data_IF_039439873827
#
_entry.id   IF_039439873827
#
_cell.length_a   1.000
_cell.length_b   1.000
_cell.length_c   1.000
_cell.angle_alpha   90.00
_cell.angle_beta   90.00
_cell.angle_gamma   90.00
#
_symmetry.space_group_name_H-M   'P 1'
#
loop_
_entity.id
_entity.type
_entity.pdbx_description
1 polymer ?
#
# COMPACT_ATOMS: atom_id res chain seq x y z
N UNK A 1 -12.75 -44.08 -22.09
CA UNK A 1 -12.11 -45.18 -20.54
C UNK A 1 -10.95 -43.68 -19.77
N UNK A 2 -9.71 -43.22 -20.35
CA UNK A 2 -8.65 -42.36 -20.14
C UNK A 2 -9.39 -40.81 -20.23
N UNK A 3 -9.59 -40.27 -20.78
CA UNK A 3 -10.84 -39.00 -20.72
C UNK A 3 -11.64 -38.56 -20.15
N UNK A 4 -12.52 -39.88 -19.58
CA UNK A 4 -13.23 -39.80 -18.22
C UNK A 4 -12.82 -39.93 -16.96
N UNK A 5 -11.30 -40.42 -17.01
CA UNK A 5 -10.93 -40.68 -15.47
C UNK A 5 -10.17 -38.91 -15.28
N UNK A 6 -9.22 -38.71 -16.10
CA UNK A 6 -8.79 -37.38 -16.08
C UNK A 6 -9.99 -36.16 -15.82
N UNK A 7 -11.40 -36.47 -16.37
CA UNK A 7 -12.42 -35.09 -16.39
C UNK A 7 -12.78 -35.24 -14.73
N UNK A 8 -12.65 -36.78 -13.71
CA UNK A 8 -13.08 -36.91 -12.49
C UNK A 8 -11.93 -36.57 -11.73
N UNK A 9 -10.80 -36.89 -12.02
CA UNK A 9 -9.73 -36.43 -11.23
C UNK A 9 -9.24 -34.82 -10.98
N UNK A 10 -9.71 -34.45 -12.29
CA UNK A 10 -10.22 -32.37 -12.42
C UNK A 10 -10.95 -32.40 -11.51
N UNK A 11 -12.48 -32.60 -11.77
CA UNK A 11 -13.46 -32.55 -11.16
C UNK A 11 -13.43 -32.30 -9.26
N UNK A 12 -12.47 -33.70 -8.68
CA UNK A 12 -11.92 -34.08 -7.36
C UNK A 12 -11.19 -33.01 -7.04
N UNK A 13 -10.30 -32.42 -7.89
CA UNK A 13 -8.96 -31.56 -7.46
C UNK A 13 -9.90 -30.11 -7.49
N UNK A 14 -10.77 -29.42 -8.13
CA UNK A 14 -11.21 -28.57 -7.67
C UNK A 14 -12.22 -28.52 -6.70
N UNK A 15 -13.24 -29.52 -6.19
CA UNK A 15 -13.37 -29.47 -4.64
C UNK A 15 -12.88 -29.22 -3.99
N UNK A 16 -11.55 -30.09 -4.05
CA UNK A 16 -10.36 -30.14 -2.76
C UNK A 16 -10.30 -28.40 -2.41
N UNK A 17 -9.69 -28.06 -4.06
CA UNK A 17 -9.21 -26.30 -3.92
C UNK A 17 -10.82 -25.40 -3.40
N UNK A 18 -11.86 -25.97 -3.89
CA UNK A 18 -12.65 -24.93 -3.49
C UNK A 18 -12.89 -25.08 -1.68
N UNK A 19 -13.25 -26.38 -1.02
CA UNK A 19 -12.70 -26.40 0.24
C UNK A 19 -12.05 -25.75 0.98
N UNK A 20 -10.70 -25.82 0.52
CA UNK A 20 -9.26 -25.47 1.15
C UNK A 20 -9.72 -23.62 0.87
N UNK A 21 -10.12 -23.09 -0.30
CA UNK A 21 -10.57 -21.98 -0.51
C UNK A 21 -10.96 -21.07 1.02
N UNK A 22 -12.64 -22.18 0.70
CA UNK A 22 -13.61 -21.71 1.87
C UNK A 22 -13.35 -21.71 3.28
N UNK A 23 -12.13 -23.30 3.21
CA UNK A 23 -11.68 -23.14 5.15
C UNK A 23 -10.75 -21.56 5.52
N UNK A 24 -9.89 -21.70 4.44
CA UNK A 24 -8.97 -20.15 4.94
C UNK A 24 -9.84 -18.57 4.67
N UNK A 25 -10.69 -18.80 4.16
CA UNK A 25 -11.67 -17.43 3.82
C UNK A 25 -12.13 -17.14 5.76
N UNK A 26 -13.07 -18.46 5.86
CA UNK A 26 -13.25 -18.12 6.78
C UNK A 26 -12.51 -17.92 8.20
N UNK A 27 -11.16 -18.09 7.92
CA UNK A 27 -10.52 -17.31 9.16
C UNK A 27 -10.19 -15.85 9.22
N UNK A 28 -10.85 -15.17 8.49
CA UNK A 28 -10.32 -14.00 7.90
C UNK A 28 -11.82 -13.12 8.31
N UNK A 29 -12.10 -13.18 9.19
CA UNK A 29 -13.36 -12.02 9.89
C UNK A 29 -13.38 -10.77 10.06
N UNK A 30 -13.58 -9.40 9.50
CA UNK A 30 -13.55 -8.00 9.34
C UNK A 30 -14.52 -7.42 9.09
N UNK A 31 -14.43 -5.86 9.50
CA UNK A 31 -15.45 -5.01 9.32
C UNK A 31 -14.62 -3.78 9.02
N UNK A 32 -15.04 -2.79 7.79
CA UNK A 32 -14.99 -1.89 7.59
C UNK A 32 -15.47 -0.56 8.26
N UNK A 33 -14.95 0.20 9.01
CA UNK A 33 -15.29 1.26 9.89
C UNK A 33 -14.69 2.45 9.46
N UNK A 34 -15.54 3.84 9.39
CA UNK A 34 -14.57 5.64 8.71
C UNK A 34 -14.75 6.04 10.30
N UNK A 35 -13.40 5.85 10.50
CA UNK A 35 -12.97 7.30 11.72
C UNK A 35 -12.40 8.44 11.55
N UNK A 36 -12.97 9.53 11.59
CA UNK A 36 -12.42 10.73 12.15
C UNK A 36 -10.86 10.70 12.79
N UNK A 37 -10.11 11.53 11.88
CA UNK A 37 -8.54 11.64 12.21
C UNK A 37 -8.07 12.26 13.69
N UNK A 38 -9.19 12.41 14.15
CA UNK A 38 -9.15 13.45 15.62
C UNK A 38 -9.51 11.87 16.52
N UNK A 39 -10.16 11.11 15.99
CA UNK A 39 -10.58 10.22 16.74
C UNK A 39 -9.61 9.15 17.07
N UNK A 40 -8.87 8.43 15.89
CA UNK A 40 -7.75 7.84 15.67
C UNK A 40 -6.85 7.93 16.49
N UNK A 41 -6.28 9.51 16.41
CA UNK A 41 -4.92 9.82 16.76
C UNK A 41 -5.19 9.78 18.41
N UNK A 42 -6.97 10.20 18.77
CA UNK A 42 -7.18 10.30 20.52
C UNK A 42 -6.75 8.80 21.02
N UNK A 43 -7.17 7.58 20.21
CA UNK A 43 -7.07 6.08 20.44
C UNK A 43 -5.19 5.75 20.55
N UNK A 44 -4.20 6.52 19.50
CA UNK A 44 -3.21 5.91 19.30
C UNK A 44 -2.59 6.74 20.84
N UNK A 45 -3.12 8.19 21.04
CA UNK A 45 -2.49 9.37 22.29
C UNK A 45 -2.57 8.08 23.40
N UNK A 46 -3.43 7.35 23.48
CA UNK A 46 -3.53 6.54 24.68
C UNK A 46 -3.43 5.34 24.75
N UNK A 47 -2.15 5.21 25.43
CA UNK A 47 -1.44 3.58 24.87
C UNK A 47 -2.79 2.64 25.36
N UNK A 48 -3.70 2.62 26.15
CA UNK A 48 -4.17 1.22 26.49
C UNK A 48 -5.28 1.22 25.06
N UNK A 49 -5.68 2.03 24.26
CA UNK A 49 -6.58 1.73 23.36
C UNK A 49 -6.12 1.34 22.00
N UNK A 50 -5.03 2.09 21.45
CA UNK A 50 -4.15 1.56 20.50
C UNK A 50 -2.85 1.07 20.46
N UNK A 51 -2.04 -0.26 20.25
CA UNK A 51 -0.96 -0.47 20.46
C UNK A 51 -0.03 -1.05 19.05
N UNK A 52 1.00 -0.57 19.08
CA UNK A 52 1.91 -1.27 17.60
C UNK A 52 2.49 -2.49 18.48
N UNK A 53 2.26 -3.76 17.88
CA UNK A 53 3.20 -4.60 18.38
C UNK A 53 4.78 -4.57 17.98
N UNK A 54 5.00 -5.38 18.42
CA UNK A 54 7.39 -5.40 18.97
C UNK A 54 7.07 -5.92 17.36
N UNK A 55 6.84 -6.84 16.40
CA UNK A 55 7.83 -6.82 15.18
C UNK A 55 7.81 -5.64 14.23
N UNK A 56 6.56 -5.06 14.56
CA UNK A 56 6.66 -3.49 13.16
C UNK A 56 8.15 -2.65 13.79
N UNK A 57 8.23 -2.69 15.04
CA UNK A 57 9.85 -1.75 15.82
C UNK A 57 10.73 -2.18 14.59
N UNK A 58 11.11 -2.83 14.37
CA UNK A 58 12.33 -3.35 13.42
C UNK A 58 12.21 -2.75 11.83
N UNK A 59 11.02 -2.35 11.46
CA UNK A 59 10.61 -1.36 10.68
C UNK A 59 10.71 -0.25 10.64
N UNK A 60 11.64 0.56 8.96
CA UNK A 60 12.59 1.17 8.46
C UNK A 60 10.95 2.42 8.93
N UNK A 61 11.56 3.42 9.96
CA UNK A 61 10.81 4.61 10.25
C UNK A 61 10.95 5.43 8.64
N UNK A 62 9.62 6.31 8.86
CA UNK A 62 9.70 7.66 7.66
C UNK A 62 10.49 8.85 7.87
N UNK A 63 10.92 8.96 7.17
CA UNK A 63 11.40 10.53 7.22
C UNK A 63 10.76 11.14 7.00
N UNK A 64 11.19 12.45 7.60
CA UNK A 64 10.79 13.62 7.86
C UNK A 64 9.95 14.22 6.50
N UNK A 65 10.61 14.30 4.94
CA UNK A 65 9.89 14.34 4.01
C UNK A 65 9.17 13.40 3.66
N UNK A 66 8.91 12.29 4.04
CA UNK A 66 7.68 11.17 3.77
C UNK A 66 6.73 11.69 4.76
N UNK A 67 6.84 11.71 6.05
CA UNK A 67 5.96 12.09 6.85
C UNK A 67 5.32 13.74 6.24
N UNK A 68 6.07 14.65 6.09
CA UNK A 68 5.66 15.77 5.43
C UNK A 68 4.59 15.73 4.29
N UNK A 69 5.26 14.97 3.51
CA UNK A 69 4.50 14.50 2.24
C UNK A 69 3.03 13.60 2.07
N UNK A 70 3.00 12.77 3.47
CA UNK A 70 1.76 12.23 4.16
C UNK A 70 0.80 13.28 4.18
N UNK A 71 1.11 14.63 5.39
CA UNK A 71 0.44 15.47 5.60
C UNK A 71 -0.04 16.08 4.30
N UNK A 72 0.57 16.45 3.45
CA UNK A 72 0.41 17.23 2.31
C UNK A 72 -0.53 16.61 1.23
N UNK A 73 -0.55 15.44 1.39
CA UNK A 73 -1.66 14.55 0.45
C UNK A 73 -3.30 14.79 1.62
N UNK A 74 -3.05 14.54 2.67
CA UNK A 74 -4.17 15.06 3.36
C UNK A 74 -5.38 16.39 3.17
N UNK A 75 -4.19 17.28 3.03
CA UNK A 75 -4.49 18.47 2.47
C UNK A 75 -5.19 18.94 1.53
N UNK A 76 -4.18 18.29 0.62
CA UNK A 76 -4.91 18.41 -0.77
C UNK A 76 -6.02 17.17 -1.32
N UNK A 77 -6.81 16.54 0.18
CA UNK A 77 -7.84 15.43 -0.46
C UNK A 77 -7.72 14.52 -1.26
N UNK A 78 -6.27 14.20 -1.55
CA UNK A 78 -5.66 12.38 -1.55
C UNK A 78 -5.98 11.28 -1.24
N UNK A 79 -6.17 10.44 -1.91
CA UNK A 79 -6.95 9.06 -0.88
C UNK A 79 -5.45 8.46 -0.36
N UNK A 80 -6.01 8.11 0.69
CA UNK A 80 -4.65 7.21 1.77
C UNK A 80 -4.69 6.00 1.39
N UNK A 81 -3.87 5.19 1.66
CA UNK A 81 -4.30 3.73 2.11
C UNK A 81 -5.07 3.28 3.19
N UNK A 82 -5.59 2.09 3.33
CA UNK A 82 -6.42 1.91 4.27
C UNK A 82 -5.56 1.52 5.37
N UNK A 83 -6.28 1.78 6.85
CA UNK A 83 -5.58 1.45 8.01
C UNK A 83 -6.03 0.05 8.57
N UNK A 84 -5.37 -0.48 8.69
CA UNK A 84 -5.49 -2.29 9.07
C UNK A 84 -5.87 -2.36 11.28
N UNK A 85 -6.74 -2.24 11.75
CA UNK A 85 -6.02 -2.53 13.12
C UNK A 85 -6.67 -4.23 13.57
N UNK A 86 -6.11 -4.90 14.17
CA UNK A 86 -6.74 -5.87 15.17
C UNK A 86 -7.67 -6.06 16.45
N UNK A 87 -8.63 -6.63 16.55
CA UNK A 87 -9.45 -6.14 18.00
C UNK A 87 -8.49 -7.46 18.76
N UNK A 88 -8.42 -7.20 20.53
CA UNK A 88 -7.81 -7.90 20.88
C UNK A 88 -8.82 -8.65 22.02
N UNK A 89 -8.38 -9.67 22.87
CA UNK A 89 -9.36 -9.88 23.59
C UNK A 89 -9.87 -9.05 24.83
N UNK A 90 -9.23 -8.11 25.27
CA UNK A 90 -9.73 -7.25 26.15
C UNK A 90 -9.74 -5.97 25.82
N UNK A 91 -10.18 -6.14 24.49
CA UNK A 91 -10.73 -4.91 23.73
C UNK A 91 -9.94 -3.39 23.45
N UNK A 92 -8.82 -4.17 23.28
CA UNK A 92 -7.84 -3.13 22.42
C UNK A 92 -7.41 -3.43 21.31
N UNK A 93 -6.90 -2.64 20.43
CA UNK A 93 -6.78 -2.88 19.67
C UNK A 93 -5.23 -2.65 18.90
N UNK A 94 -4.63 -3.94 18.54
CA UNK A 94 -3.14 -4.07 17.61
C UNK A 94 -3.66 -3.28 16.70
N UNK A 95 -2.16 -2.53 16.02
CA UNK A 95 -2.16 -1.66 14.57
C UNK A 95 -1.28 -2.93 13.87
N UNK A 96 -2.41 -3.62 12.80
CA UNK A 96 -1.49 -4.53 11.75
C UNK A 96 -0.46 -3.43 10.67
N UNK A 97 -1.66 -2.17 9.94
CA UNK A 97 -0.52 -1.68 9.15
C UNK A 97 -1.43 -0.33 9.52
N UNK A 98 -0.61 1.31 9.01
CA UNK A 98 -0.92 2.46 9.11
C UNK A 98 0.09 3.15 10.20
N UNK A 99 0.71 2.31 10.85
CA UNK A 99 1.70 2.67 12.19
C UNK A 99 2.21 4.42 12.12
N UNK A 100 2.95 4.20 10.98
CA UNK A 100 3.30 5.31 10.48
C UNK A 100 2.94 6.59 10.04
N UNK A 101 1.27 6.08 9.61
CA UNK A 101 0.65 7.43 9.10
C UNK A 101 -0.16 8.35 10.71
N UNK A 102 -0.36 7.06 10.96
CA UNK A 102 -1.04 7.32 12.69
C UNK A 102 -0.15 8.38 13.69
N UNK A 103 1.06 7.82 13.59
CA UNK A 103 2.01 8.58 14.62
C UNK A 103 2.60 10.05 14.18
N UNK A 104 2.60 9.85 12.62
CA UNK A 104 2.56 11.15 11.67
C UNK A 104 1.61 12.14 12.20
N UNK A 105 0.33 11.73 12.02
CA UNK A 105 -0.84 12.10 12.57
C UNK A 105 -0.65 13.20 14.40
N UNK A 106 -0.49 12.09 14.93
CA UNK A 106 -0.46 12.32 16.56
C UNK A 106 0.93 13.64 16.71
N UNK A 107 2.33 13.01 16.48
CA UNK A 107 3.12 14.04 16.26
C UNK A 107 3.34 15.46 15.34
N UNK A 108 2.17 15.63 13.84
CA UNK A 108 1.93 16.40 13.44
C UNK A 108 0.70 17.48 14.24
N UNK A 109 -0.10 16.96 14.99
CA UNK A 109 -1.20 17.54 16.11
C UNK A 109 -0.14 18.21 17.58
N UNK A 110 0.26 16.85 17.72
CA UNK A 110 1.26 17.75 18.94
C UNK A 110 2.36 18.57 18.67
N UNK A 111 2.45 19.17 17.48
CA UNK A 111 3.01 20.25 17.05
C UNK A 111 4.90 19.56 17.26
N UNK A 112 5.08 18.53 17.35
CA UNK A 112 6.42 18.05 17.42
C UNK A 112 6.70 17.55 15.36
N UNK A 113 5.86 18.51 14.92
CA UNK A 113 5.94 17.55 13.16
C UNK A 113 6.24 19.20 12.40
N UNK A 114 8.03 19.26 12.04
CA UNK A 114 7.78 20.53 11.09
C UNK A 114 8.15 19.88 9.80
N UNK A 115 7.14 20.81 9.18
CA UNK A 115 6.84 19.91 7.46
C UNK A 115 7.68 20.66 6.43
N UNK A 116 8.30 19.38 5.83
CA UNK A 116 9.70 19.54 4.92
C UNK A 116 9.91 19.27 3.71
N UNK A 117 10.08 19.93 2.74
CA UNK A 117 10.01 19.28 1.70
C UNK A 117 8.80 18.78 0.25
N UNK A 118 8.21 20.07 1.30
CA UNK A 118 6.89 19.71 0.09
C UNK A 118 6.61 20.24 -1.17
N UNK A 119 6.30 20.52 -2.12
CA UNK A 119 6.29 20.72 -3.59
C UNK A 119 5.61 21.61 -4.51
N UNK A 120 3.85 20.92 -3.63
CA UNK A 120 2.53 21.67 -3.98
C UNK A 120 2.18 22.70 -2.86
N UNK A 121 2.03 22.71 -1.45
CA UNK A 121 2.04 23.48 -0.63
C UNK A 121 3.50 23.84 -0.23
N UNK A 122 4.16 24.61 -0.83
CA UNK A 122 5.28 25.16 -0.63
C UNK A 122 5.50 26.26 0.68
N UNK A 123 4.47 26.71 0.89
CA UNK A 123 4.36 27.80 2.06
C UNK A 123 4.23 27.02 3.70
N UNK A 124 3.91 25.98 3.35
CA UNK A 124 3.57 25.25 4.26
C UNK A 124 5.20 24.59 4.75
N UNK A 125 6.16 25.28 4.04
CA UNK A 125 7.34 24.08 4.08
C UNK A 125 8.08 25.58 5.35
N UNK A 126 8.47 24.02 6.60
CA UNK A 126 9.00 25.38 7.88
C UNK A 126 7.74 25.21 9.07
N UNK A 127 6.71 25.22 8.44
CA UNK A 127 5.42 25.67 9.71
C UNK A 127 4.88 24.13 10.41
N UNK A 128 4.79 24.60 11.08
CA UNK A 128 4.35 23.16 12.48
C UNK A 128 2.46 23.30 12.21
N UNK A 129 1.70 22.21 12.95
CA UNK A 129 0.41 22.37 12.79
C UNK A 129 0.16 23.57 13.35
N UNK A 130 0.46 24.32 14.54
CA UNK A 130 0.09 25.37 15.21
C UNK A 130 0.09 26.96 14.22
N UNK A 131 1.03 26.87 13.25
CA UNK A 131 1.25 28.31 12.39
C UNK A 131 0.22 28.00 11.37
N UNK A 132 -0.75 26.98 11.11
CA UNK A 132 -1.42 26.60 9.90
C UNK A 132 -3.18 27.29 10.09
N UNK A 133 -3.68 27.53 9.30
CA UNK A 133 -5.27 27.84 9.19
C UNK A 133 -6.23 27.36 9.44
N UNK A 134 -6.75 27.97 11.29
CA UNK A 134 -8.07 26.44 12.03
C UNK A 134 -8.46 25.86 11.49
N UNK A 135 -9.04 27.15 10.38
CA UNK A 135 -10.46 26.04 9.47
C UNK A 135 -9.67 24.76 8.87
N UNK A 136 -8.33 24.82 8.55
CA UNK A 136 -8.00 23.69 7.90
C UNK A 136 -7.23 22.72 8.83
N UNK A 137 -7.05 22.81 10.16
CA UNK A 137 -7.16 21.50 11.19
C UNK A 137 -8.19 21.30 11.47
N UNK A 138 -9.23 22.05 11.89
CA UNK A 138 -10.64 21.76 11.90
C UNK A 138 -11.10 20.52 10.93
N UNK A 139 -10.89 20.99 9.74
CA UNK A 139 -11.34 20.29 7.98
C UNK A 139 -10.46 18.59 8.30
N UNK A 140 -8.82 18.92 8.64
CA UNK A 140 -8.11 17.46 8.82
C UNK A 140 -8.34 16.94 9.88
N UNK A 141 -8.68 17.59 11.17
CA UNK A 141 -9.10 16.35 12.30
C UNK A 141 -10.99 15.80 12.42
N UNK A 142 -11.18 16.53 11.38
CA UNK A 142 -12.78 15.93 10.89
C UNK A 142 -12.66 14.76 9.48
N UNK A 143 -11.48 14.86 8.73
CA UNK A 143 -11.96 14.10 7.80
C UNK A 143 -11.62 12.28 7.90
N UNK A 144 -12.34 11.97 8.05
CA UNK A 144 -12.71 9.95 7.88
C UNK A 144 -11.22 9.12 7.27
N UNK A 145 -10.79 8.54 7.97
CA UNK A 145 -9.75 7.71 7.42
C UNK A 145 -10.09 6.28 7.33
N UNK A 146 -10.60 5.49 6.18
CA UNK A 146 -11.08 3.89 6.22
C UNK A 146 -9.85 3.11 7.05
N UNK A 147 -10.82 2.40 7.46
CA UNK A 147 -9.93 1.41 9.03
C UNK A 147 -10.36 0.14 8.65
N UNK A 148 -9.92 -0.86 8.26
CA UNK A 148 -10.36 -2.43 8.86
C UNK A 148 -9.76 -2.93 9.82
N UNK A 149 -11.09 -3.71 10.58
CA UNK A 149 -10.59 -4.12 12.01
C UNK A 149 -11.11 -5.71 11.89
N UNK A 150 -9.53 -6.58 11.58
CA UNK A 150 -9.75 -7.41 12.15
C UNK A 150 -10.37 -8.29 13.59
N UNK A 151 -11.30 -9.20 13.52
CA UNK A 151 -12.11 -9.81 14.39
C UNK A 151 -11.06 -10.08 15.74
N UNK A 152 -10.88 -10.18 17.10
CA UNK A 152 -10.11 -10.96 17.74
C UNK A 152 -10.05 -12.29 17.40
N UNK A 153 -11.26 -13.18 17.13
CA UNK A 153 -11.03 -14.43 16.70
C UNK A 153 -10.33 -14.53 15.66
N UNK A 154 -9.38 -13.60 15.35
CA UNK A 154 -8.28 -13.69 13.62
C UNK A 154 -7.08 -14.10 14.56
N UNK A 155 -6.91 -15.67 14.07
CA UNK A 155 -5.57 -16.18 14.61
C UNK A 155 -4.21 -15.01 13.90
N UNK A 156 -3.36 -14.92 15.05
CA UNK A 156 -1.99 -14.25 15.16
C UNK A 156 -0.96 -14.51 14.17
N UNK A 157 -1.15 -15.74 13.60
CA UNK A 157 -0.14 -15.63 12.38
C UNK A 157 -1.05 -15.22 10.80
N UNK A 158 -1.95 -15.28 11.08
CA UNK A 158 -3.28 -14.55 9.79
C UNK A 158 -3.11 -13.40 9.54
N UNK A 159 -2.53 -12.82 10.98
CA UNK A 159 -2.70 -11.07 11.21
C UNK A 159 -1.47 -10.78 10.32
N UNK A 160 -0.37 -11.54 11.28
CA UNK A 160 1.30 -11.46 10.67
C UNK A 160 1.35 -11.43 8.79
N UNK A 161 1.01 -12.54 8.59
CA UNK A 161 0.76 -13.07 7.01
C UNK A 161 0.06 -11.54 6.17
N UNK A 162 -1.10 -11.42 6.84
CA UNK A 162 -1.71 -9.79 5.90
C UNK A 162 -0.50 -8.52 6.12
N UNK A 163 -0.05 -8.32 7.62
CA UNK A 163 1.08 -7.29 7.39
C UNK A 163 2.23 -7.64 6.44
N UNK A 164 2.67 -8.62 6.46
CA UNK A 164 3.80 -9.04 5.77
C UNK A 164 3.60 -8.78 4.08
N UNK A 165 1.88 -8.97 3.67
CA UNK A 165 1.09 -9.09 2.33
C UNK A 165 1.37 -7.57 1.86
N UNK A 166 0.83 -6.94 2.65
CA UNK A 166 0.78 -5.25 2.38
C UNK A 166 1.79 -4.71 2.62
N UNK A 167 2.82 -4.69 3.25
CA UNK A 167 4.50 -4.19 2.77
C UNK A 167 5.15 -4.80 1.92
N UNK A 168 4.99 -6.43 1.37
CA UNK A 168 5.46 -6.69 0.60
C UNK A 168 4.96 -6.16 -0.77
N UNK A 169 4.19 -6.17 -1.04
CA UNK A 169 3.33 -5.38 -2.32
C UNK A 169 4.10 -4.25 -2.76
N UNK A 170 4.29 -2.81 -1.75
CA UNK A 170 4.55 -1.63 -1.79
C UNK A 170 6.02 -2.19 -1.92
N UNK A 171 7.34 -3.36 -1.51
CA UNK A 171 8.46 -2.95 -1.75
C UNK A 171 8.37 -3.36 -3.17
N UNK A 172 7.42 -4.50 -3.85
CA UNK A 172 7.86 -4.88 -5.21
C UNK A 172 7.35 -3.55 -6.33
N UNK A 173 7.10 -2.82 -6.14
CA UNK A 173 6.14 -1.60 -6.82
C UNK A 173 7.42 -1.07 -7.23
N UNK A 174 8.50 -0.28 -6.01
CA UNK A 174 9.18 0.40 -6.34
C UNK A 174 10.00 0.62 -7.43
N UNK A 175 10.16 -0.42 -7.90
CA UNK A 175 11.69 -1.15 -8.52
C UNK A 175 11.61 -1.14 -10.32
N UNK A 176 10.21 -1.58 -10.34
CA UNK A 176 9.62 -1.76 -11.75
C UNK A 176 8.29 -0.42 -12.51
N UNK A 177 7.22 -0.41 -11.65
CA UNK A 177 6.22 0.66 -11.71
C UNK A 177 6.86 1.63 -11.59
N UNK A 178 7.06 2.07 -10.40
CA UNK A 178 7.48 3.54 -9.92
C UNK A 178 8.35 4.51 -11.17
N UNK A 179 9.15 3.64 -11.74
CA UNK A 179 10.15 3.93 -13.28
C UNK A 179 9.15 4.38 -14.32
N UNK A 180 8.45 3.26 -14.73
CA UNK A 180 7.41 3.35 -16.05
C UNK A 180 6.34 4.45 -15.63
N UNK A 181 6.17 4.52 -14.54
CA UNK A 181 4.89 5.84 -14.45
C UNK A 181 6.11 7.41 -14.38
N UNK A 182 7.17 7.16 -14.04
CA UNK A 182 7.78 8.46 -14.05
C UNK A 182 8.29 9.04 -15.33
N UNK A 183 8.67 7.90 -16.19
CA UNK A 183 9.42 8.21 -17.44
C UNK A 183 7.99 7.89 -18.69
N UNK A 184 7.13 8.40 -18.29
CA UNK A 184 6.17 8.35 -19.91
C UNK A 184 6.53 9.55 -20.19
N UNK A 185 7.24 10.52 -20.11
CA UNK A 185 7.71 11.47 -20.99
C UNK A 185 9.51 11.56 -21.46
N UNK A 186 10.36 10.31 -21.14
CA UNK A 186 11.26 10.89 -21.03
C UNK A 186 11.45 10.29 -23.18
N UNK A 187 12.67 10.84 -23.41
CA UNK A 187 13.27 10.71 -24.86
C UNK A 187 13.20 9.18 -24.82
N UNK A 188 13.71 8.52 -23.70
CA UNK A 188 14.56 7.05 -24.03
C UNK A 188 13.24 6.20 -24.43
N UNK A 189 12.01 6.56 -23.23
CA UNK A 189 11.00 5.37 -23.30
C UNK A 189 10.19 5.78 -24.69
N UNK A 190 9.96 6.95 -25.30
CA UNK A 190 9.53 6.99 -26.63
C UNK A 190 9.90 6.28 -27.59
N UNK A 191 11.61 6.34 -27.47
CA UNK A 191 12.63 5.87 -28.24
C UNK A 191 12.32 3.84 -28.21
N UNK A 192 12.27 3.34 -26.98
CA UNK A 192 11.86 2.29 -26.25
C UNK A 192 10.51 1.23 -27.48
N UNK A 193 9.47 2.26 -27.08
CA UNK A 193 8.28 2.33 -27.82
C UNK A 193 8.40 2.54 -29.16
N UNK A 194 8.88 2.90 -29.77
CA UNK A 194 9.59 2.87 -31.52
C UNK A 194 9.73 1.46 -31.61
N UNK A 195 10.88 1.42 -30.96
CA UNK A 195 12.08 0.64 -31.09
C UNK A 195 10.74 -1.31 -31.21
N UNK A 196 9.96 -0.99 -30.18
CA UNK A 196 9.35 -2.20 -29.68
C UNK A 196 7.71 -2.26 -30.78
N UNK A 197 7.93 -1.12 -31.63
CA UNK A 197 6.70 -1.33 -32.54
C UNK A 197 7.68 -1.98 -34.25
N UNK A 198 8.74 -1.89 -34.26
CA UNK A 198 9.70 -2.28 -34.92
C UNK A 198 9.37 -3.43 -36.00
N UNK A 199 9.36 -3.51 -36.80
CA UNK A 199 8.79 -5.00 -37.78
C UNK A 199 9.93 -6.41 -37.79
N UNK A 200 11.31 -5.97 -36.95
CA UNK A 200 12.25 -6.70 -37.41
C UNK A 200 12.23 -7.04 -35.45
N UNK A 201 11.93 -6.15 -34.57
CA UNK A 201 11.80 -6.72 -33.76
C UNK A 201 10.75 -7.56 -32.69
N UNK A 202 9.86 -7.16 -33.82
CA UNK A 202 8.62 -7.91 -33.91
C UNK A 202 8.58 -9.67 -34.31
N UNK A 203 9.09 -9.73 -35.55
CA UNK A 203 9.47 -10.71 -36.14
C UNK A 203 10.72 -11.55 -35.16
N UNK A 204 11.70 -11.01 -34.81
CA UNK A 204 12.77 -11.73 -34.01
C UNK A 204 12.62 -12.30 -32.27
N UNK A 205 11.20 -11.45 -31.57
CA UNK A 205 10.96 -11.82 -30.51
C UNK A 205 9.82 -13.00 -30.82
N UNK A 206 8.72 -13.33 -31.51
CA UNK A 206 7.61 -14.24 -31.94
C UNK A 206 6.94 -13.41 -30.28
N UNK A 207 6.91 -12.60 -29.54
CA UNK A 207 6.19 -12.52 -28.36
C UNK A 207 4.26 -12.75 -29.06
N UNK A 208 3.94 -13.44 -28.07
CA UNK A 208 2.58 -13.71 -28.50
C UNK A 208 1.80 -12.14 -28.11
N UNK A 209 0.33 -12.37 -28.36
CA UNK A 209 -0.64 -11.21 -28.03
C UNK A 209 -0.15 -10.65 -26.28
N UNK A 210 -0.41 -11.63 -26.52
CA UNK A 210 -0.80 -12.13 -24.18
C UNK A 210 0.39 -11.30 -23.65
N UNK A 211 1.38 -11.88 -24.06
CA UNK A 211 2.78 -11.30 -23.58
C UNK A 211 3.18 -9.76 -24.08
N UNK A 212 2.66 -9.68 -24.96
CA UNK A 212 2.86 -7.53 -26.16
C UNK A 212 2.01 -7.41 -24.81
N UNK A 213 0.67 -7.47 -24.73
CA UNK A 213 -0.12 -6.86 -23.97
C UNK A 213 -0.19 -6.39 -22.36
N UNK A 214 0.75 -7.44 -21.83
CA UNK A 214 1.69 -7.31 -20.71
C UNK A 214 3.05 -6.54 -20.57
N UNK A 215 3.38 -5.78 -21.77
CA UNK A 215 4.39 -4.93 -21.73
C UNK A 215 5.97 -5.69 -21.65
N UNK A 216 5.82 -6.82 -22.10
CA UNK A 216 7.06 -7.68 -22.31
C UNK A 216 7.86 -7.39 -23.14
N UNK A 217 7.69 -6.94 -24.21
CA UNK A 217 8.60 -5.80 -25.53
C UNK A 217 9.29 -4.99 -24.99
N UNK A 218 8.43 -4.05 -24.04
CA UNK A 218 9.00 -3.16 -23.84
C UNK A 218 9.74 -3.31 -22.47
N UNK A 219 9.91 -4.16 -21.57
CA UNK A 219 10.34 -4.79 -20.36
C UNK A 219 12.16 -5.20 -20.78
N UNK A 220 11.88 -6.09 -22.45
CA UNK A 220 13.15 -6.34 -23.03
C UNK A 220 14.04 -5.69 -23.17
N UNK A 221 13.42 -4.37 -24.34
CA UNK A 221 13.86 -3.41 -24.57
C UNK A 221 14.74 -2.56 -23.34
N UNK A 222 13.97 -1.86 -22.35
CA UNK A 222 14.66 -1.27 -21.42
C UNK A 222 15.47 -2.37 -20.27
N UNK A 223 15.99 -3.36 -20.64
CA UNK A 223 16.67 -4.20 -19.30
C UNK A 223 17.73 -4.67 -20.22
N UNK A 224 18.15 -4.21 -21.57
CA UNK A 224 19.11 -4.17 -22.31
C UNK A 224 19.76 -3.16 -22.27
N UNK A 225 19.42 -1.37 -22.22
CA UNK A 225 19.90 -0.47 -21.58
C UNK A 225 20.50 -0.62 -20.23
N UNK A 226 20.19 -0.93 -18.94
CA UNK A 226 20.20 -1.31 -17.59
C UNK A 226 21.98 -1.75 -18.12
N UNK A 227 22.32 -2.38 -18.89
CA UNK A 227 23.80 -2.84 -18.98
C UNK A 227 24.86 -2.20 -19.20
N UNK A 228 24.61 -1.13 -19.21
CA UNK A 228 25.85 -0.33 -20.38
C UNK A 228 26.70 0.84 -18.83
N UNK A 229 25.93 0.44 -17.61
CA UNK A 229 26.55 1.41 -16.81
C UNK A 229 27.81 0.31 -15.10
#
# INVERSE_FOLDING_TARGET
MISQLKLFEDEEKKQKIQEQINQLQYELNYDTRDYPISFIVNLYDNENDIYAPEYQRKELLWTLNQKSRFIESLLLDYPIPLIFLGDTDDGSMEIVDGLQRISTLSAFFAGDLKLVGLKKLTELNGCICDEMPNNEIRRLKARALRVIVLKHNTPADVRKELFDRLNTSSLKANTSEVRAGREIDNLLMNLIKELAEDELFRRNTNLSQNRINRKEDIRMLSSQVQQVD
#
